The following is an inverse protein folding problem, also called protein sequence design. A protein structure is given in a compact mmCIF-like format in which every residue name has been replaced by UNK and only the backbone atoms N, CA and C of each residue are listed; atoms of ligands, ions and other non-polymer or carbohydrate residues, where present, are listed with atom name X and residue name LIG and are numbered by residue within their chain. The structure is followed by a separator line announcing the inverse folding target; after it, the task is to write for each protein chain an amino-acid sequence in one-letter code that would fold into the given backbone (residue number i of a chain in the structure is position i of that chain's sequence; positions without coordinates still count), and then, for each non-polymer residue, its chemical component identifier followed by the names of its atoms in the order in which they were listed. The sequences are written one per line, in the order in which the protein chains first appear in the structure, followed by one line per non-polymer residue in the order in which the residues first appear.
data_IF_266474670098
#
_entry.id   IF_266474670098
#
_cell.length_a   1.000
_cell.length_b   1.000
_cell.length_c   1.000
_cell.angle_alpha   90.00
_cell.angle_beta   90.00
_cell.angle_gamma   90.00
#
_symmetry.space_group_name_H-M   'P 1'
#
loop_
_entity.id
_entity.type
_entity.pdbx_description
1 polymer ?
#
# COMPACT_ATOMS: atom_id res chain seq x y z
N UNK A 1 44.41 -68.24 -10.55
CA UNK A 1 44.80 -66.85 -11.19
C UNK A 1 43.58 -66.15 -10.62
N UNK A 2 44.04 -65.16 -9.82
CA UNK A 2 43.19 -64.79 -8.48
C UNK A 2 42.39 -63.36 -9.34
N UNK A 3 40.82 -63.46 -9.26
CA UNK A 3 40.82 -62.52 -10.16
C UNK A 3 39.81 -61.72 -8.98
N UNK A 4 40.31 -60.19 -8.80
CA UNK A 4 39.70 -59.15 -7.57
C UNK A 4 38.49 -58.53 -8.39
N UNK A 5 37.48 -58.70 -7.79
CA UNK A 5 36.47 -57.93 -7.94
C UNK A 5 36.16 -56.75 -6.79
N UNK A 6 36.29 -55.82 -7.37
CA UNK A 6 36.05 -54.33 -6.86
C UNK A 6 34.91 -53.56 -6.95
N UNK A 7 34.13 -53.48 -5.89
CA UNK A 7 32.86 -53.32 -5.55
C UNK A 7 32.88 -51.60 -5.66
N UNK A 8 32.25 -50.82 -5.99
CA UNK A 8 32.70 -49.25 -6.34
C UNK A 8 31.21 -48.95 -5.48
N UNK A 9 31.27 -48.41 -4.19
CA UNK A 9 29.90 -48.12 -3.87
C UNK A 9 29.94 -46.53 -4.67
N UNK A 10 28.63 -46.06 -5.35
CA UNK A 10 28.59 -44.85 -5.50
C UNK A 10 27.27 -44.62 -4.87
N UNK A 11 27.50 -43.68 -3.75
CA UNK A 11 26.89 -42.54 -2.92
C UNK A 11 26.15 -41.70 -3.82
N UNK A 12 24.87 -41.54 -4.51
CA UNK A 12 24.27 -40.80 -4.76
C UNK A 12 23.75 -39.58 -3.51
N UNK A 13 24.57 -38.76 -3.59
CA UNK A 13 23.84 -37.79 -2.11
C UNK A 13 22.63 -36.74 -2.91
N UNK A 14 21.45 -36.92 -2.55
CA UNK A 14 20.60 -36.08 -2.94
C UNK A 14 20.97 -34.79 -2.15
N UNK A 15 20.90 -33.75 -2.44
CA UNK A 15 20.81 -32.29 -1.83
C UNK A 15 19.37 -32.21 -2.60
N UNK A 16 18.22 -31.97 -1.53
CA UNK A 16 17.34 -31.66 -1.04
C UNK A 16 17.10 -29.72 -1.48
N UNK A 17 17.71 -29.09 -2.36
CA UNK A 17 17.25 -27.39 -2.40
C UNK A 17 15.98 -27.02 -1.71
N UNK A 18 16.08 -27.03 -0.32
CA UNK A 18 15.03 -26.08 0.07
C UNK A 18 14.44 -25.33 -0.49
N UNK A 19 13.43 -24.70 -1.17
CA UNK A 19 13.27 -23.47 -1.59
C UNK A 19 13.27 -22.32 -1.19
N UNK A 20 14.26 -21.50 -1.08
CA UNK A 20 14.29 -20.71 0.21
C UNK A 20 12.93 -19.36 -0.77
N UNK A 21 12.09 -19.31 -0.13
CA UNK A 21 11.16 -18.68 -0.17
C UNK A 21 12.03 -17.04 -0.52
N UNK A 22 11.79 -16.91 -1.48
CA UNK A 22 12.33 -15.33 -1.83
C UNK A 22 11.34 -14.15 -1.13
N UNK A 23 11.55 -13.71 -0.49
CA UNK A 23 10.93 -12.08 0.12
C UNK A 23 10.38 -11.71 -1.13
N UNK A 24 9.05 -11.56 -1.18
CA UNK A 24 8.39 -10.66 -2.41
C UNK A 24 9.04 -8.93 -2.21
N UNK A 25 9.12 -8.74 -3.46
CA UNK A 25 10.04 -7.21 -3.66
C UNK A 25 8.92 -6.16 -2.83
N UNK A 26 9.74 -5.92 -1.66
CA UNK A 26 9.65 -4.83 -0.49
C UNK A 26 9.00 -3.80 -1.52
N UNK A 27 7.67 -3.38 -0.95
CA UNK A 27 6.60 -2.22 -0.98
C UNK A 27 7.24 -1.42 0.03
N UNK A 28 7.66 -0.23 -0.15
CA UNK A 28 8.42 0.70 0.45
C UNK A 28 7.23 1.51 1.21
N UNK A 29 6.52 1.23 2.25
CA UNK A 29 5.68 1.31 2.97
C UNK A 29 6.38 2.32 4.11
N UNK A 30 7.57 2.55 4.26
CA UNK A 30 8.65 3.56 5.10
C UNK A 30 9.35 2.39 5.98
N UNK A 31 10.27 2.52 5.69
CA UNK A 31 10.98 1.46 6.77
C UNK A 31 10.82 2.42 8.09
N UNK A 32 10.15 1.59 8.95
CA UNK A 32 10.22 2.12 10.78
C UNK A 32 11.39 1.58 11.29
N UNK A 33 12.31 2.90 10.46
CA UNK A 33 13.65 3.10 11.29
C UNK A 33 13.39 3.42 12.39
N UNK A 34 14.57 2.78 13.40
CA UNK A 34 14.47 2.70 15.29
C UNK A 34 15.05 4.25 15.61
N UNK A 35 13.66 5.13 16.07
CA UNK A 35 13.93 6.15 16.16
C UNK A 35 14.19 6.49 18.30
N UNK A 36 15.66 7.24 17.63
CA UNK A 36 16.26 7.38 18.83
C UNK A 36 17.22 8.44 19.06
N UNK A 37 17.64 8.70 20.11
CA UNK A 37 18.73 10.11 19.96
C UNK A 37 20.09 10.07 19.38
N UNK A 38 19.97 11.07 18.36
CA UNK A 38 21.31 10.89 17.97
C UNK A 38 21.71 12.48 17.44
N UNK A 39 23.04 12.39 16.73
CA UNK A 39 23.74 13.65 16.44
C UNK A 39 23.84 13.69 14.50
N UNK A 40 23.39 14.76 13.76
CA UNK A 40 22.31 15.43 14.13
C UNK A 40 21.15 14.26 14.33
N UNK A 41 19.89 15.44 14.78
CA UNK A 41 18.51 14.85 15.94
C UNK A 41 17.95 14.15 14.54
N UNK A 42 17.50 13.08 14.92
CA UNK A 42 16.22 12.64 14.04
C UNK A 42 15.01 13.26 14.07
N UNK A 43 14.68 13.37 12.70
CA UNK A 43 13.90 14.35 12.41
C UNK A 43 12.50 13.87 11.53
N UNK A 44 11.51 14.04 11.05
CA UNK A 44 10.40 13.75 10.60
C UNK A 44 9.15 13.61 10.69
N UNK A 45 7.97 13.46 9.83
CA UNK A 45 6.37 12.74 9.83
C UNK A 45 6.50 11.50 11.39
N UNK A 46 7.42 10.95 10.97
CA UNK A 46 7.23 9.52 11.52
C UNK A 46 7.80 10.23 13.72
N UNK A 47 8.55 10.88 13.79
CA UNK A 47 8.81 11.68 15.01
C UNK A 47 7.42 12.01 15.35
N UNK A 48 7.08 13.25 14.52
CA UNK A 48 5.43 13.84 14.74
C UNK A 48 4.63 13.11 14.78
N UNK A 49 4.50 11.95 14.29
CA UNK A 49 3.37 11.08 15.08
C UNK A 49 3.69 10.55 16.03
N UNK A 50 4.59 9.72 16.46
CA UNK A 50 4.63 9.62 17.93
C UNK A 50 4.83 10.45 19.12
N UNK A 51 5.44 12.03 18.95
CA UNK A 51 5.20 12.91 19.58
C UNK A 51 3.34 12.32 19.57
N UNK A 52 2.80 13.32 18.95
CA UNK A 52 1.67 13.21 19.22
C UNK A 52 0.19 11.94 19.43
N UNK A 53 1.05 10.84 19.54
CA UNK A 53 0.36 9.85 20.28
C UNK A 53 0.35 10.12 21.23
N UNK A 54 2.01 9.87 21.93
CA UNK A 54 2.52 9.88 23.71
C UNK A 54 1.74 11.41 23.58
N UNK A 55 1.32 12.46 23.63
CA UNK A 55 0.77 13.53 23.88
C UNK A 55 -0.95 12.91 24.30
N UNK A 56 -1.15 12.68 23.31
CA UNK A 56 -2.70 11.90 23.40
C UNK A 56 -2.47 10.89 24.54
N UNK A 57 -1.88 10.09 24.59
CA UNK A 57 -1.81 9.18 25.56
C UNK A 57 -1.23 9.93 26.98
N UNK A 58 -0.61 11.02 27.27
CA UNK A 58 -0.01 11.48 28.61
C UNK A 58 1.31 11.27 29.39
N UNK A 59 1.70 10.59 27.58
CA UNK A 59 3.04 10.45 28.16
C UNK A 59 4.19 11.50 27.80
N UNK A 60 4.12 12.48 26.66
CA UNK A 60 4.74 13.83 26.08
C UNK A 60 4.05 14.68 26.14
N UNK A 61 4.60 15.80 27.12
CA UNK A 61 4.02 17.52 27.44
C UNK A 61 5.04 18.09 26.80
N UNK A 62 5.96 18.18 25.59
CA UNK A 62 6.47 18.83 24.43
C UNK A 62 5.89 19.39 23.64
N UNK A 63 6.52 19.75 22.61
CA UNK A 63 5.58 20.77 21.66
C UNK A 63 5.98 19.67 20.32
N UNK A 64 4.61 19.29 19.41
CA UNK A 64 5.31 18.39 18.72
C UNK A 64 6.06 19.25 17.27
N UNK A 65 7.15 18.93 17.40
CA UNK A 65 7.45 19.30 16.32
C UNK A 65 8.74 18.63 15.67
N UNK A 66 8.27 17.11 15.86
CA UNK A 66 8.84 16.12 14.78
C UNK A 66 10.42 15.71 14.81
N UNK A 67 10.62 16.64 15.98
CA UNK A 67 12.61 16.29 16.40
C UNK A 67 12.35 15.49 17.89
N UNK A 68 13.04 13.89 17.50
CA UNK A 68 13.52 13.48 18.28
C UNK A 68 14.52 13.74 19.41
N UNK A 69 14.34 14.38 20.03
CA UNK A 69 15.05 15.36 21.06
C UNK A 69 15.24 14.64 22.85
N UNK A 70 15.35 15.22 23.47
CA UNK A 70 15.66 14.81 24.77
C UNK A 70 13.94 14.58 25.65
N UNK A 71 13.31 15.38 25.05
CA UNK A 71 11.89 15.29 26.01
C UNK A 71 11.27 14.23 25.18
N UNK A 72 11.54 13.89 24.00
CA UNK A 72 10.45 12.73 23.15
C UNK A 72 11.40 11.45 24.02
N UNK A 73 12.32 11.13 24.09
CA UNK A 73 13.40 10.31 24.55
C UNK A 73 12.34 9.90 26.16
N UNK A 74 12.25 11.16 26.63
CA UNK A 74 11.69 10.90 28.08
C UNK A 74 10.61 10.27 28.29
N UNK A 75 9.82 10.93 27.20
CA UNK A 75 8.25 10.39 26.76
C UNK A 75 8.61 8.83 26.79
N UNK A 76 8.95 8.17 25.89
CA UNK A 76 9.46 7.05 25.03
C UNK A 76 9.98 6.22 26.27
N UNK A 77 10.81 6.70 26.92
CA UNK A 77 10.89 5.57 27.99
C UNK A 77 9.83 5.55 29.37
N UNK A 78 8.99 6.57 30.08
CA UNK A 78 7.73 6.69 30.23
C UNK A 78 6.88 5.63 29.81
N UNK A 79 6.66 5.70 28.50
CA UNK A 79 5.84 5.04 28.27
C UNK A 79 6.33 3.66 28.11
N UNK A 80 7.72 3.46 27.57
CA UNK A 80 8.50 1.80 27.59
C UNK A 80 8.33 1.34 29.37
N UNK A 81 8.46 2.04 30.14
CA UNK A 81 8.28 1.82 31.55
C UNK A 81 7.15 1.41 31.90
N UNK A 82 5.96 2.12 31.48
CA UNK A 82 4.67 1.99 32.17
C UNK A 82 3.88 0.81 31.64
N UNK A 83 4.43 0.29 30.22
CA UNK A 83 3.83 -0.89 29.41
C UNK A 83 4.59 -1.78 29.02
N UNK A 84 5.72 -2.13 30.51
CA UNK A 84 6.51 -3.40 30.55
C UNK A 84 7.79 -3.62 29.60
N UNK A 85 7.99 -2.61 28.92
CA UNK A 85 9.07 -3.05 28.11
C UNK A 85 10.49 -2.13 28.75
N UNK A 86 11.97 -2.31 28.32
CA UNK A 86 12.58 -1.75 28.38
C UNK A 86 12.99 -0.30 27.90
N UNK A 87 12.82 0.20 28.95
CA UNK A 87 13.02 2.51 28.77
C UNK A 87 14.14 2.22 28.61
N UNK A 88 14.97 2.37 27.38
CA UNK A 88 15.82 2.50 26.72
C UNK A 88 15.95 4.00 25.99
N UNK A 89 14.52 4.56 25.67
CA UNK A 89 14.16 5.62 24.78
C UNK A 89 14.33 5.11 23.11
N UNK A 90 14.31 4.19 22.84
CA UNK A 90 14.27 3.74 21.30
C UNK A 90 13.02 3.40 21.07
N UNK A 91 12.29 4.14 20.25
CA UNK A 91 11.35 3.54 19.70
C UNK A 91 11.28 2.81 18.33
N UNK A 92 11.57 1.33 18.97
CA UNK A 92 11.64 0.31 17.43
C UNK A 92 10.38 -0.74 17.58
N UNK A 93 10.57 -1.15 16.56
CA UNK A 93 9.35 -2.38 16.15
C UNK A 93 8.64 -3.15 17.64
N UNK A 94 9.10 -2.94 19.02
CA UNK A 94 8.43 -3.66 19.98
C UNK A 94 7.76 -2.15 20.54
N UNK A 95 8.52 -1.08 20.45
CA UNK A 95 7.53 -0.27 20.90
C UNK A 95 6.40 0.24 20.28
N UNK A 96 6.31 0.44 19.21
CA UNK A 96 5.53 0.43 17.52
C UNK A 96 4.29 -0.46 18.37
N UNK A 97 4.79 -1.63 18.08
CA UNK A 97 3.36 -2.74 18.40
C UNK A 97 2.54 -2.62 19.75
N UNK A 98 3.49 -2.40 20.65
CA UNK A 98 2.70 -1.80 22.29
C UNK A 98 2.04 -1.17 22.02
N UNK A 99 2.40 0.33 21.36
CA UNK A 99 1.78 1.51 21.12
C UNK A 99 0.38 1.20 20.27
N UNK A 100 0.87 0.65 19.12
CA UNK A 100 -0.49 -0.28 18.59
C UNK A 100 -1.90 -1.12 18.98
N UNK A 101 -1.05 -1.91 19.41
CA UNK A 101 -1.85 -2.93 20.51
C UNK A 101 -2.99 -2.00 21.73
N UNK A 102 -2.27 -1.13 22.44
CA UNK A 102 -3.06 0.18 23.32
C UNK A 102 -4.01 0.32 22.03
N UNK A 103 -3.80 1.54 20.70
CA UNK A 103 -4.71 1.53 20.03
C UNK A 103 -6.16 0.93 19.58
N UNK A 104 -5.84 -0.33 19.58
CA UNK A 104 -7.01 -1.23 18.66
C UNK A 104 -7.47 -1.95 19.87
N UNK A 105 -7.70 -1.66 20.98
CA UNK A 105 -8.49 -2.11 21.89
C UNK A 105 -9.20 -3.60 21.57
N UNK A 106 -9.28 -4.83 21.79
CA UNK A 106 -9.48 -5.82 21.06
C UNK A 106 -10.97 -5.84 21.40
N UNK A 107 -11.47 -5.86 19.72
CA UNK A 107 -13.22 -5.74 19.49
C UNK A 107 -13.42 -7.14 20.15
N UNK A 108 -14.20 -7.50 21.62
CA UNK A 108 -14.40 -8.01 22.30
C UNK A 108 -15.27 -9.60 21.47
N UNK A 109 -15.97 -9.04 20.36
CA UNK A 109 -17.21 -9.46 19.84
C UNK A 109 -16.24 -9.87 18.44
N UNK A 110 -15.35 -11.03 17.90
CA UNK A 110 -15.42 -11.06 16.51
C UNK A 110 -16.42 -11.58 16.01
N UNK A 111 -17.18 -11.10 15.33
CA UNK A 111 -18.40 -11.51 14.40
C UNK A 111 -18.09 -12.67 13.80
N UNK A 112 -18.75 -13.94 14.24
CA UNK A 112 -19.05 -15.22 13.68
C UNK A 112 -19.39 -15.40 12.77
N UNK A 113 -19.91 -13.97 11.98
CA UNK A 113 -20.36 -14.68 10.18
C UNK A 113 -19.83 -14.10 9.35
N UNK A 114 -19.70 -14.84 8.36
CA UNK A 114 -18.60 -14.91 7.18
C UNK A 114 -19.57 -14.84 6.02
N UNK A 115 -19.22 -14.23 4.75
CA UNK A 115 -19.92 -14.39 3.37
C UNK A 115 -20.08 -15.79 2.80
N UNK A 116 -21.28 -15.86 2.23
CA UNK A 116 -21.78 -17.19 1.56
C UNK A 116 -21.35 -17.75 0.36
N UNK A 117 -21.68 -16.86 -0.25
CA UNK A 117 -21.33 -16.34 -1.90
C UNK A 117 -20.32 -16.03 -2.41
N UNK A 118 -20.15 -15.10 -3.89
CA UNK A 118 -18.85 -15.14 -4.00
C UNK A 118 -18.40 -13.57 -3.55
N UNK A 119 -17.04 -13.70 -2.34
CA UNK A 119 -16.61 -12.54 -1.87
C UNK A 119 -15.68 -11.86 -3.33
N UNK A 120 -16.27 -10.46 -2.72
CA UNK A 120 -15.62 -9.34 -4.02
C UNK A 120 -15.00 -8.06 -2.80
N UNK A 121 -14.38 -7.57 -3.12
CA UNK A 121 -14.48 -6.53 -2.22
C UNK A 121 -14.33 -4.92 -2.93
N UNK A 122 -15.11 -3.78 -2.02
CA UNK A 122 -15.39 -2.19 -3.06
C UNK A 122 -14.54 -1.67 -2.06
N UNK A 123 -13.58 -0.23 -2.11
CA UNK A 123 -13.34 0.32 -1.32
C UNK A 123 -13.58 1.45 -2.13
N UNK A 124 -13.90 2.57 -1.19
CA UNK A 124 -14.11 4.17 -1.64
C UNK A 124 -13.13 4.91 -1.33
N UNK A 125 -11.81 5.45 -2.06
CA UNK A 125 -10.80 6.07 -1.73
C UNK A 125 -11.16 7.15 -0.95
N UNK A 126 -11.98 8.28 -1.30
CA UNK A 126 -12.35 9.33 -0.53
C UNK A 126 -13.10 9.17 0.51
N UNK A 127 -13.75 8.05 0.96
CA UNK A 127 -14.55 8.15 2.09
C UNK A 127 -13.86 7.16 2.96
N UNK A 128 -12.55 6.56 2.63
CA UNK A 128 -11.72 5.65 3.35
C UNK A 128 -12.30 4.90 4.03
N UNK A 129 -13.12 4.03 3.01
CA UNK A 129 -13.75 2.79 3.45
C UNK A 129 -13.69 1.73 2.88
N UNK A 130 -13.63 1.20 3.30
CA UNK A 130 -13.68 -1.12 2.46
C UNK A 130 -15.21 -0.95 2.85
N UNK A 131 -15.67 -2.20 1.65
CA UNK A 131 -16.64 -3.07 1.71
C UNK A 131 -16.74 -4.42 1.09
N UNK A 132 -16.87 -5.65 1.93
CA UNK A 132 -16.89 -6.51 1.41
C UNK A 132 -18.11 -7.15 0.96
N UNK A 133 -18.09 -7.29 -0.29
CA UNK A 133 -19.33 -7.78 -0.58
C UNK A 133 -19.94 -9.44 -1.07
N UNK A 134 -20.69 -9.72 -0.67
CA UNK A 134 -21.27 -11.02 -0.80
C UNK A 134 -22.21 -11.47 -2.17
N UNK A 135 -21.92 -11.69 -3.38
CA UNK A 135 -22.81 -12.15 -4.21
C UNK A 135 -23.45 -10.76 -4.79
N UNK A 136 -22.64 -9.70 -4.56
CA UNK A 136 -22.61 -8.47 -4.90
C UNK A 136 -23.31 -7.34 -4.11
N UNK A 137 -23.90 -8.03 -3.11
CA UNK A 137 -24.37 -7.35 -1.82
C UNK A 137 -23.23 -6.89 -0.80
N UNK A 138 -23.51 -5.87 -0.12
CA UNK A 138 -22.62 -5.08 0.81
C UNK A 138 -22.84 -6.15 2.34
N UNK A 139 -21.96 -6.56 2.65
CA UNK A 139 -21.81 -7.23 3.92
C UNK A 139 -21.48 -7.24 5.31
N UNK A 140 -20.22 -6.22 4.75
CA UNK A 140 -19.36 -5.28 6.01
C UNK A 140 -18.65 -4.69 5.58
N UNK A 141 -18.53 -3.10 6.45
CA UNK A 141 -17.76 -2.65 6.36
C UNK A 141 -16.61 -1.90 6.91
N UNK A 142 -15.66 -1.38 6.52
CA UNK A 142 -14.05 -1.53 7.41
C UNK A 142 -13.92 -0.19 7.00
N UNK A 143 -13.64 0.73 8.39
CA UNK A 143 -12.06 1.84 8.17
C UNK A 143 -10.89 1.66 7.04
N UNK A 144 -10.27 2.42 6.56
CA UNK A 144 -9.20 1.57 6.22
C UNK A 144 -8.25 3.42 6.24
N UNK A 145 -6.93 3.14 5.79
CA UNK A 145 -6.30 4.38 5.20
C UNK A 145 -5.71 4.12 3.94
N UNK A 146 -5.58 4.91 3.19
CA UNK A 146 -5.28 5.17 1.75
C UNK A 146 -3.99 6.13 1.42
N UNK A 147 -3.63 5.95 0.24
CA UNK A 147 -2.66 6.76 -0.50
C UNK A 147 -2.65 8.17 0.17
N UNK A 148 -1.44 9.23 0.01
CA UNK A 148 -1.56 10.31 0.50
C UNK A 148 -1.86 10.81 -1.05
N UNK A 149 -1.87 12.20 -1.44
CA UNK A 149 -2.28 12.32 -2.39
C UNK A 149 -1.29 12.69 -3.52
N UNK A 150 0.38 12.92 -2.95
CA UNK A 150 1.41 12.60 -3.61
C UNK A 150 1.59 11.02 -4.07
N UNK A 151 1.13 10.39 -3.61
CA UNK A 151 1.08 8.54 -4.04
C UNK A 151 -0.55 8.42 -3.74
N UNK A 152 -0.85 8.45 -4.48
CA UNK A 152 -2.48 8.37 -4.61
C UNK A 152 -2.77 6.60 -4.20
N UNK A 153 -3.92 6.02 -4.03
CA UNK A 153 -4.30 4.21 -4.23
C UNK A 153 -4.31 4.41 -5.87
N UNK A 154 -4.41 3.15 -6.35
CA UNK A 154 -4.70 3.01 -7.79
C UNK A 154 -6.41 3.28 -7.95
N UNK A 155 -6.50 3.89 -9.09
CA UNK A 155 -8.26 3.91 -9.09
C UNK A 155 -8.72 2.33 -10.62
N UNK A 156 -9.95 1.67 -10.30
CA UNK A 156 -9.82 0.70 -11.69
C UNK A 156 -10.21 -0.44 -10.70
N UNK A 157 -10.28 -1.44 -11.51
CA UNK A 157 -10.59 -3.09 -11.57
C UNK A 157 -9.12 -3.55 -11.14
N UNK A 158 -9.10 -4.48 -10.16
CA UNK A 158 -7.75 -5.33 -9.56
C UNK A 158 -8.27 -6.78 -9.00
N UNK A 159 -7.40 -7.48 -8.95
CA UNK A 159 -7.46 -9.00 -8.37
C UNK A 159 -6.79 -8.93 -7.20
N UNK A 160 -6.79 -9.92 -6.05
CA UNK A 160 -5.45 -10.46 -5.45
C UNK A 160 -5.20 -11.46 -6.12
N UNK A 161 -3.44 -11.37 -5.80
CA UNK A 161 -2.52 -12.25 -6.51
C UNK A 161 -1.60 -12.91 -5.59
N UNK A 162 -1.54 -12.38 -4.45
CA UNK A 162 -0.78 -12.81 -3.53
C UNK A 162 -1.33 -12.64 -1.99
N UNK A 163 -1.43 -13.56 -0.70
CA UNK A 163 -1.56 -13.68 0.23
C UNK A 163 -0.86 -14.09 1.31
N UNK A 164 0.37 -13.15 2.34
CA UNK A 164 1.25 -13.43 3.27
C UNK A 164 0.60 -13.30 4.47
N UNK A 165 1.40 -13.30 5.63
CA UNK A 165 1.13 -13.07 6.99
C UNK A 165 2.38 -12.83 7.42
N UNK A 166 2.63 -11.19 7.65
CA UNK A 166 3.25 -10.46 8.14
C UNK A 166 3.18 -10.38 9.43
N UNK A 167 4.35 -9.89 10.07
CA UNK A 167 4.42 -8.73 11.43
C UNK A 167 5.31 -8.19 11.84
N UNK A 168 5.29 -7.54 10.46
CA UNK A 168 6.01 -6.20 10.93
C UNK A 168 5.67 -4.78 10.19
N UNK A 169 6.05 -3.74 9.41
CA UNK A 169 5.51 -2.40 9.30
C UNK A 169 4.06 -2.69 8.04
N UNK A 170 3.82 -3.94 7.60
CA UNK A 170 2.56 -4.56 6.96
C UNK A 170 0.79 -4.67 7.85
N UNK A 171 1.75 -4.75 9.46
CA UNK A 171 0.68 -5.60 10.08
C UNK A 171 0.94 -7.05 9.81
N UNK A 172 -0.45 -7.67 10.58
CA UNK A 172 -0.31 -9.33 10.84
C UNK A 172 -0.71 -9.69 9.29
N UNK A 173 -1.44 -9.17 8.34
CA UNK A 173 -1.60 -10.01 6.92
C UNK A 173 -1.31 -9.22 5.52
N UNK A 174 -1.33 -9.43 4.71
CA UNK A 174 -0.66 -8.73 3.63
C UNK A 174 -1.61 -9.56 2.25
N UNK A 175 -2.11 -8.36 1.43
CA UNK A 175 -3.14 -9.09 0.17
C UNK A 175 -2.43 -7.97 -0.60
N UNK A 176 -1.52 -8.94 -1.88
CA UNK A 176 -1.50 -7.82 -3.35
C UNK A 176 -2.22 -7.86 -4.11
N UNK A 177 -2.63 -6.68 -4.65
CA UNK A 177 -3.70 -6.41 -5.96
C UNK A 177 -2.57 -6.59 -7.08
N UNK A 178 -3.20 -7.03 -8.50
CA UNK A 178 -2.86 -6.99 -9.12
C UNK A 178 -2.62 -5.79 -10.44
N UNK A 179 -1.77 -4.74 -9.76
CA UNK A 179 -1.81 -3.32 -10.30
C UNK A 179 -0.42 -3.29 -11.26
N UNK A 180 -0.42 -2.94 -12.40
CA UNK A 180 0.39 -3.50 -13.43
C UNK A 180 2.15 -2.72 -13.34
N UNK A 181 1.69 -1.24 -12.30
CA UNK A 181 2.70 -0.22 -12.62
C UNK A 181 3.20 -0.24 -11.35
N UNK A 182 3.46 -1.07 -10.40
CA UNK A 182 4.01 -1.16 -8.76
C UNK A 182 3.77 -2.18 -7.83
N UNK A 183 4.17 -2.33 -6.67
CA UNK A 183 3.29 -3.46 -5.48
C UNK A 183 2.68 -2.68 -4.82
N UNK A 184 1.11 -2.94 -4.87
CA UNK A 184 -0.23 -2.34 -4.10
C UNK A 184 -0.49 -3.82 -3.62
N UNK A 185 -0.72 -3.43 -2.04
CA UNK A 185 -1.83 -4.22 -1.78
C UNK A 185 -2.79 -3.95 -0.57
N UNK A 186 -3.82 -4.48 -0.02
CA UNK A 186 -4.51 -3.87 1.41
C UNK A 186 -3.53 -5.13 2.32
N UNK A 187 -3.59 -4.41 3.14
CA UNK A 187 -2.49 -5.02 4.29
C UNK A 187 -3.33 -4.36 5.75
N UNK A 188 -2.46 -4.96 7.17
CA UNK A 188 -2.73 -4.63 8.81
C UNK A 188 -1.97 -3.57 8.52
N UNK A 189 -1.73 -2.80 9.94
CA UNK A 189 -0.77 -2.17 10.24
C UNK A 189 0.21 -1.86 11.99
N UNK A 190 0.64 -1.17 12.18
CA UNK A 190 1.55 -0.97 13.19
C UNK A 190 1.58 0.56 13.77
N UNK A 191 0.35 1.11 12.56
CA UNK A 191 -0.42 2.97 12.67
C UNK A 191 -1.75 2.80 12.99
N UNK A 192 -2.13 1.85 13.54
CA UNK A 192 -3.48 2.21 13.73
C UNK A 192 -4.33 3.37 13.86
N UNK A 193 -3.56 4.12 14.33
CA UNK A 193 -3.95 5.91 14.53
C UNK A 193 -4.08 6.05 13.02
N UNK A 194 -3.53 5.22 11.75
CA UNK A 194 -3.18 6.17 10.46
C UNK A 194 -4.32 5.73 9.43
N UNK A 195 -5.60 4.84 10.02
CA UNK A 195 -6.84 4.73 9.64
C UNK A 195 -7.82 5.35 9.58
N UNK A 196 -8.14 5.79 8.71
CA UNK A 196 -8.96 7.03 8.25
C UNK A 196 -8.55 8.37 8.24
N UNK A 197 -7.39 8.04 7.26
CA UNK A 197 -6.50 9.13 6.98
C UNK A 197 -5.74 9.24 5.75
N UNK A 198 -5.34 9.76 4.63
CA UNK A 198 -4.68 9.56 3.49
C UNK A 198 -3.44 9.47 4.05
N UNK A 199 -2.89 8.67 4.87
CA UNK A 199 -1.26 8.02 5.39
C UNK A 199 -0.36 7.20 4.42
N UNK A 200 -1.08 6.42 3.35
CA UNK A 200 -0.09 5.61 2.65
C UNK A 200 0.49 5.65 1.58
N UNK A 201 1.59 5.34 1.52
CA UNK A 201 2.31 5.46 -0.19
C UNK A 201 1.93 4.74 -0.91
N UNK A 202 0.25 4.69 -1.22
CA UNK A 202 -1.20 4.05 -2.01
C UNK A 202 -1.43 2.32 -1.43
N UNK A 203 -0.65 1.72 -0.80
CA UNK A 203 -1.60 0.67 -0.29
C UNK A 203 -3.11 0.87 0.66
N UNK A 204 -3.37 -0.13 0.48
CA UNK A 204 -4.73 0.52 1.80
C UNK A 204 -4.57 -0.68 3.63
N UNK A 205 -4.78 0.79 4.21
CA UNK A 205 -3.76 -0.37 5.13
C UNK A 205 -5.63 -0.55 6.11
N UNK A 206 -5.50 -1.34 6.57
CA UNK A 206 -6.46 -1.70 7.81
C UNK A 206 -6.36 -2.27 9.42
N UNK A 207 -6.86 -1.84 9.94
CA UNK A 207 -6.85 -2.25 11.76
C UNK A 207 -6.30 -3.70 11.03
N UNK A 208 -5.32 -4.36 12.21
CA UNK A 208 -4.73 -5.85 12.21
C UNK A 208 -6.33 -6.74 12.35
N UNK A 209 -6.63 -6.73 13.39
CA UNK A 209 -8.31 -7.39 13.61
C UNK A 209 -8.92 -7.51 12.17
N UNK A 210 -9.29 -6.35 11.18
CA UNK A 210 -10.23 -6.24 10.62
C UNK A 210 -9.68 -6.74 9.43
N UNK A 211 -8.24 -6.90 9.00
CA UNK A 211 -7.48 -7.55 8.11
C UNK A 211 -7.76 -9.32 8.05
N UNK A 212 -6.93 -9.57 9.38
CA UNK A 212 -7.46 -11.06 9.84
C UNK A 212 -8.79 -11.60 9.43
N UNK A 213 -9.79 -10.53 9.55
CA UNK A 213 -10.88 -11.10 9.84
C UNK A 213 -11.26 -11.34 8.08
N UNK A 214 -10.98 -9.90 7.01
CA UNK A 214 -10.82 -10.18 5.81
C UNK A 214 -10.13 -11.22 5.06
N UNK A 215 -8.86 -11.59 5.21
CA UNK A 215 -8.00 -12.35 4.75
C UNK A 215 -8.46 -13.81 4.81
N UNK A 216 -9.54 -14.44 5.68
CA UNK A 216 -10.21 -15.15 6.04
C UNK A 216 -11.12 -15.98 4.97
N UNK A 217 -11.60 -14.19 4.52
CA UNK A 217 -12.92 -14.66 3.48
C UNK A 217 -12.76 -14.39 2.00
N UNK A 218 -11.61 -13.99 1.69
CA UNK A 218 -10.94 -13.39 0.49
C UNK A 218 -10.33 -14.98 -0.18
N UNK A 219 -9.61 -14.69 -1.34
CA UNK A 219 -9.41 -15.75 -2.18
C UNK A 219 -8.29 -14.96 -3.47
N UNK A 220 -6.82 -16.00 -3.67
CA UNK A 220 -6.50 -15.51 -4.42
C UNK A 220 -7.61 -15.45 -6.16
N UNK A 221 -7.47 -14.42 -6.97
CA UNK A 221 -8.72 -13.90 -7.76
C UNK A 221 -9.80 -13.11 -7.57
N UNK A 222 -9.82 -12.92 -5.94
CA UNK A 222 -10.98 -12.25 -5.85
C UNK A 222 -11.05 -10.34 -6.12
N UNK A 223 -11.85 -10.23 -7.07
CA UNK A 223 -12.07 -8.66 -7.18
C UNK A 223 -12.41 -7.64 -6.15
N UNK A 224 -11.43 -6.72 -6.43
CA UNK A 224 -11.23 -5.41 -5.78
C UNK A 224 -11.57 -4.47 -6.20
N UNK A 225 -12.44 -3.62 -6.47
CA UNK A 225 -12.83 -2.25 -7.29
C UNK A 225 -12.43 -1.00 -6.34
N UNK A 226 -11.47 -0.47 -6.55
CA UNK A 226 -11.13 0.84 -5.94
C UNK A 226 -11.63 2.12 -6.45
N UNK A 227 -12.50 2.57 -6.03
CA UNK A 227 -13.34 3.76 -6.63
C UNK A 227 -12.83 5.56 -6.41
N UNK A 228 -12.46 5.65 -7.33
CA UNK A 228 -12.14 7.36 -7.01
C UNK A 228 -13.18 8.55 -6.96
N UNK A 229 -13.09 9.47 -6.43
CA UNK A 229 -14.02 10.50 -6.72
C UNK A 229 -14.73 10.55 -7.77
N UNK A 230 -15.90 11.59 -8.31
CA UNK A 230 -16.21 11.56 -9.56
C UNK A 230 -15.68 11.96 -10.92
N UNK A 231 -14.43 12.25 -10.71
CA UNK A 231 -13.21 12.09 -11.74
C UNK A 231 -12.47 11.02 -11.86
N UNK A 232 -12.81 10.03 -10.96
CA UNK A 232 -12.11 8.53 -11.35
C UNK A 232 -10.70 8.74 -10.47
N UNK A 233 -9.81 8.20 -11.84
CA UNK A 233 -8.66 8.36 -11.37
C UNK A 233 -7.47 9.88 -12.31
N UNK A 234 -8.66 10.73 -11.95
CA UNK A 234 -8.41 12.32 -11.80
C UNK A 234 -8.87 13.11 -10.99
N UNK A 235 -9.17 11.98 -9.54
CA UNK A 235 -9.69 12.68 -8.53
C UNK A 235 -9.04 13.70 -7.44
N UNK A 236 -7.66 13.93 -8.35
CA UNK A 236 -6.75 14.95 -7.58
C UNK A 236 -5.49 15.64 -8.40
N UNK A 237 -6.64 15.84 -9.65
CA UNK A 237 -6.46 17.27 -10.68
C UNK A 237 -5.51 16.03 -12.04
N UNK A 238 -5.91 17.37 -12.49
CA UNK A 238 -5.41 16.70 -14.23
C UNK A 238 -3.48 17.18 -14.39
N UNK A 239 -2.94 16.59 -13.37
CA UNK A 239 -1.20 16.82 -14.03
C UNK A 239 -0.99 16.14 -15.06
N UNK A 240 0.23 17.06 -14.85
CA UNK A 240 0.93 16.93 -16.88
C UNK A 240 1.69 15.47 -16.78
N UNK A 241 1.09 14.58 -17.94
CA UNK A 241 1.71 13.41 -17.81
C UNK A 241 3.22 13.24 -18.53
N UNK A 242 3.94 12.69 -18.35
CA UNK A 242 5.22 12.82 -19.04
C UNK A 242 5.96 11.21 -18.98
N UNK A 243 7.45 10.98 -20.03
CA UNK A 243 7.63 9.75 -19.54
C UNK A 243 8.04 9.92 -18.40
N UNK A 244 8.10 8.50 -17.79
CA UNK A 244 8.00 7.38 -16.64
C UNK A 244 7.19 8.20 -15.70
N UNK A 245 6.11 8.71 -16.21
CA UNK A 245 4.81 9.11 -14.96
C UNK A 245 4.32 7.24 -15.40
N UNK A 246 3.62 7.31 -14.19
CA UNK A 246 2.99 5.61 -13.92
C UNK A 246 1.19 5.95 -12.92
N UNK A 247 0.43 5.26 -13.09
CA UNK A 247 -0.51 5.69 -12.09
C UNK A 247 -1.82 5.02 -13.16
N UNK A 248 -3.09 5.53 -12.45
CA UNK A 248 -4.67 4.70 -13.09
C UNK A 248 -4.76 6.08 -14.20
N UNK A 249 -4.51 6.87 -14.22
CA UNK A 249 -4.56 8.35 -15.04
C UNK A 249 -3.56 7.79 -16.41
N UNK A 250 -2.40 7.49 -16.08
CA UNK A 250 -1.75 6.96 -17.53
C UNK A 250 -2.59 5.97 -18.27
N UNK A 251 -3.17 5.04 -17.28
CA UNK A 251 -3.93 3.69 -18.22
C UNK A 251 -5.23 4.06 -18.65
N UNK A 252 -5.64 5.35 -18.03
CA UNK A 252 -7.10 6.12 -18.45
C UNK A 252 -6.52 6.57 -19.87
N UNK A 253 -5.51 7.26 -19.83
CA UNK A 253 -4.87 8.16 -21.45
C UNK A 253 -4.93 7.09 -21.79
N UNK A 254 -3.86 5.85 -21.87
CA UNK A 254 -3.84 4.40 -22.66
C UNK A 254 -5.10 4.20 -23.38
N UNK A 255 -6.10 4.06 -22.71
CA UNK A 255 -7.32 3.70 -23.04
C UNK A 255 -8.22 4.65 -24.10
N UNK A 256 -7.78 5.98 -23.55
CA UNK A 256 -8.50 7.24 -24.53
C UNK A 256 -7.79 7.38 -25.90
N UNK A 257 -6.43 7.05 -25.70
CA UNK A 257 -5.72 6.95 -27.10
C UNK A 257 -6.54 6.05 -28.40
N UNK A 258 -6.06 4.47 -27.25
CA UNK A 258 -6.97 3.43 -27.63
C UNK A 258 -7.77 3.67 -28.68
N UNK A 259 -8.85 4.08 -28.13
CA UNK A 259 -10.20 4.12 -28.11
C UNK A 259 -10.07 5.57 -29.92
N UNK A 260 -9.29 6.07 -29.85
CA UNK A 260 -9.13 7.24 -30.95
C UNK A 260 -8.11 6.44 -32.15
N UNK A 261 -7.39 5.53 -31.71
CA UNK A 261 -7.09 4.69 -32.70
C UNK A 261 -5.02 4.94 -32.39
N UNK A 262 -4.78 5.67 -31.82
CA UNK A 262 -3.20 6.06 -31.94
C UNK A 262 -2.56 5.01 -30.74
N UNK A 263 -3.10 4.31 -29.94
CA UNK A 263 -2.31 3.54 -29.26
C UNK A 263 -2.65 1.66 -29.04
N UNK A 264 -2.17 0.98 -29.15
CA UNK A 264 -1.98 -0.03 -29.25
C UNK A 264 -1.43 -1.20 -28.65
N UNK A 265 -1.00 -0.64 -27.57
CA UNK A 265 0.42 -1.39 -26.15
C UNK A 265 -0.71 -1.80 -25.65
N UNK A 266 0.07 -2.32 -24.09
CA UNK A 266 -1.18 -2.71 -23.07
C UNK A 266 -0.72 -1.08 -22.10
N UNK A 267 -2.41 -2.02 -21.22
CA UNK A 267 -2.87 -0.61 -20.50
C UNK A 267 -2.40 -1.02 -19.38
N UNK A 268 -0.88 -0.36 -18.96
CA UNK A 268 -0.29 -1.00 -18.26
C UNK A 268 0.19 0.23 -17.13
N UNK A 269 -0.56 1.62 -17.24
CA UNK A 269 -0.33 2.49 -16.86
C UNK A 269 1.45 3.31 -16.48
N UNK A 270 2.01 2.50 -17.10
CA UNK A 270 3.38 3.38 -17.30
C UNK A 270 3.62 4.23 -18.85
N UNK A 271 3.99 5.56 -18.18
CA UNK A 271 4.21 6.29 -19.10
C UNK A 271 5.76 6.00 -20.20
N UNK A 272 5.33 4.99 -20.84
CA UNK A 272 6.73 4.37 -21.73
C UNK A 272 6.83 5.16 -23.19
N UNK A 273 8.02 4.81 -24.18
CA UNK A 273 8.23 5.71 -25.23
C UNK A 273 7.13 5.38 -25.95
N UNK A 274 6.26 4.06 -25.86
CA UNK A 274 5.19 4.11 -27.06
C UNK A 274 4.06 4.67 -26.37
N UNK A 275 3.64 5.03 -25.28
CA UNK A 275 2.56 6.20 -24.79
C UNK A 275 2.85 7.30 -25.30
N UNK A 276 4.26 7.97 -25.28
CA UNK A 276 4.68 9.27 -25.40
C UNK A 276 4.66 9.11 -26.70
N UNK A 277 5.00 8.49 -27.79
CA UNK A 277 4.65 8.36 -29.51
C UNK A 277 3.51 8.37 -29.88
N UNK A 278 2.47 7.42 -29.00
CA UNK A 278 0.85 7.65 -29.30
C UNK A 278 0.57 9.28 -28.63
N UNK A 279 0.89 10.13 -28.05
CA UNK A 279 0.12 11.30 -27.74
C UNK A 279 1.09 12.38 -28.35
N UNK A 280 2.50 11.97 -28.92
CA UNK A 280 2.31 12.99 -30.45
C UNK A 280 1.81 12.56 -31.25
N UNK A 281 1.53 11.72 -31.86
CA UNK A 281 0.43 11.35 -32.88
C UNK A 281 -0.59 11.94 -33.15
N UNK A 282 -1.67 11.74 -32.07
CA UNK A 282 -2.85 12.41 -31.32
C UNK A 282 -2.67 13.86 -31.57
N UNK A 283 -1.74 14.21 -30.92
CA UNK A 283 -1.41 15.72 -30.65
C UNK A 283 -1.44 16.19 -32.29
N UNK A 284 -0.62 15.64 -33.01
CA UNK A 284 -0.19 15.86 -34.50
C UNK A 284 -1.75 16.06 -34.99
N UNK A 285 -2.50 14.71 -35.21
CA UNK A 285 -3.68 14.90 -35.45
C UNK A 285 -4.96 15.76 -35.04
N UNK A 286 -5.35 16.06 -33.74
CA UNK A 286 -5.81 17.27 -33.20
C UNK A 286 -5.35 18.48 -33.26
N UNK A 287 -4.20 19.12 -33.98
CA UNK A 287 -3.65 20.25 -34.30
C UNK A 287 -2.94 20.92 -33.07
N UNK A 288 -2.70 20.13 -32.08
CA UNK A 288 -2.46 20.94 -30.46
C UNK A 288 -0.47 20.60 -31.31
N UNK A 289 0.19 21.29 -29.93
CA UNK A 289 1.23 21.11 -29.41
C UNK A 289 1.67 19.96 -29.44
N UNK A 290 2.89 19.28 -30.57
CA UNK A 290 3.60 17.95 -29.95
C UNK A 290 4.32 17.61 -29.06
N UNK A 291 4.37 18.22 -28.18
CA UNK A 291 4.94 17.84 -27.19
C UNK A 291 5.32 16.07 -26.66
N UNK A 292 4.57 15.33 -26.66
CA UNK A 292 4.36 14.15 -26.40
C UNK A 292 4.05 14.00 -24.59
N UNK A 293 3.94 15.07 -24.09
CA UNK A 293 2.80 15.39 -22.88
C UNK A 293 1.97 15.14 -22.94
N UNK A 294 1.20 14.97 -21.90
CA UNK A 294 -0.32 14.98 -21.72
C UNK A 294 -0.19 16.11 -20.84
N UNK A 295 -0.71 17.31 -21.56
CA UNK A 295 -1.01 18.54 -20.82
C UNK A 295 -2.29 19.08 -20.82
N UNK A 296 -3.38 20.19 -20.01
CA UNK A 296 -4.34 20.39 -20.16
C UNK A 296 -4.84 19.92 -21.97
N UNK A 297 -4.58 21.03 -22.30
CA UNK A 297 -5.43 20.75 -24.25
C UNK A 297 -5.21 19.28 -24.10
N UNK A 298 -4.20 18.94 -24.24
CA UNK A 298 -4.19 16.87 -24.64
C UNK A 298 -5.65 16.59 -23.95
N UNK A 299 -5.49 16.41 -22.68
CA UNK A 299 -6.54 16.08 -21.68
C UNK A 299 -8.46 16.32 -22.56
N UNK A 300 -8.25 17.65 -22.45
CA UNK A 300 -9.65 17.95 -23.20
C UNK A 300 -9.73 17.40 -24.27
N UNK A 301 -8.38 17.37 -25.27
CA UNK A 301 -8.85 16.23 -26.89
C UNK A 301 -8.90 15.10 -26.44
N UNK A 302 -8.64 14.73 -25.11
CA UNK A 302 -9.03 13.03 -25.05
C UNK A 302 -10.50 13.18 -24.36
N UNK A 303 -11.46 14.22 -24.34
CA UNK A 303 -12.50 14.31 -23.42
C UNK A 303 -12.43 13.77 -22.12
N UNK A 304 -11.41 14.03 -21.22
CA UNK A 304 -11.18 14.03 -19.96
C UNK A 304 -11.06 15.59 -19.56
N UNK A 305 -12.11 15.31 -18.65
CA UNK A 305 -12.62 16.96 -18.22
C UNK A 305 -12.92 16.19 -16.43
N UNK A 306 -12.59 17.63 -15.59
CA UNK A 306 -12.79 17.54 -14.61
C UNK A 306 -14.49 17.98 -14.00
N UNK A 307 -15.29 17.31 -13.43
CA UNK A 307 -16.71 17.69 -12.95
C UNK A 307 -16.48 18.78 -11.93
N UNK A 308 -16.83 20.25 -12.32
CA UNK A 308 -17.25 21.01 -11.27
C UNK A 308 -17.83 21.39 -10.68
#
# INVERSE_FOLDING_TARGET
MKIKLVISFIIFLFIFATPVSAAPPHCSCGEDRWLKLQNPLMFGQDVHEIQSQLKNMGYYQGAINGLYDKNTVQAVKEFQQKEGLQADGIFGPKTFNKLAELFEKPVSNLDTEKPQGEVSIVIYTLEREMVVMDDGKPFKRFPVAVGKFKTPTPIGLFTITQKDAWGEGFGSRWMRLSVPWGIYGIHGTNKPWSIGAFESGGCIRMHNTHVEQVYEWVQVGTKVFLIGGVDGPFTFGLNPLTQGSKGSDVMEVQKRLAGYGFYDGAYDGNYGQQTQQAVKAFQKAKGLNVTGNVDEATYEALGIQLFE
#
